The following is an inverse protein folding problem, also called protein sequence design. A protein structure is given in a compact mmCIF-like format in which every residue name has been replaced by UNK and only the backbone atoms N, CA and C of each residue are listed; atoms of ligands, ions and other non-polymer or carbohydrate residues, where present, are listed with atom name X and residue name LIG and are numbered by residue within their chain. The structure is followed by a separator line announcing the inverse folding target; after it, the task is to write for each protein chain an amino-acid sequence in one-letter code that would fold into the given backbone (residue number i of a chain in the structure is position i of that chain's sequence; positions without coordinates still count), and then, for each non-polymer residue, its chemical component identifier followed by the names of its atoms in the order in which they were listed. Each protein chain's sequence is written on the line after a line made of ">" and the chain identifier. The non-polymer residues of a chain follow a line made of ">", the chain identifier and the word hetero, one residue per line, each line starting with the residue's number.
data_IF_169148536596
#
_entry.id   IF_169148536596
#
_cell.length_a   1.000
_cell.length_b   1.000
_cell.length_c   1.000
_cell.angle_alpha   90.00
_cell.angle_beta   90.00
_cell.angle_gamma   90.00
#
_symmetry.space_group_name_H-M   'P 1'
#
loop_
_entity.id
_entity.type
_entity.pdbx_description
1 polymer ?
#
# COMPACT_ATOMS: atom_id res chain seq x y z
N UNK A 1 -6.09 -26.44 9.99
CA UNK A 1 -6.71 -26.97 8.55
C UNK A 1 -6.85 -24.91 8.11
N UNK A 2 -6.74 -25.40 6.76
CA UNK A 2 -6.13 -23.93 5.64
C UNK A 2 -7.44 -23.88 4.92
N UNK A 3 -8.15 -22.88 4.17
CA UNK A 3 -8.94 -22.56 3.19
C UNK A 3 -8.55 -21.68 2.60
N UNK A 4 -8.24 -22.16 1.38
CA UNK A 4 -8.14 -21.31 -0.13
C UNK A 4 -8.87 -20.70 -0.79
N UNK A 5 -9.08 -19.69 -1.21
CA UNK A 5 -9.80 -18.61 -1.84
C UNK A 5 -8.51 -17.55 -2.85
N UNK A 6 -9.12 -18.11 -4.30
CA UNK A 6 -8.59 -17.15 -5.06
C UNK A 6 -9.67 -15.72 -5.46
N UNK A 7 -9.10 -14.77 -5.43
CA UNK A 7 -9.39 -13.49 -5.97
C UNK A 7 -8.34 -12.53 -6.63
N UNK A 8 -8.99 -11.09 -6.75
CA UNK A 8 -7.94 -10.59 -7.44
C UNK A 8 -7.16 -9.70 -6.45
N UNK A 9 -5.53 -9.54 -7.34
CA UNK A 9 -4.39 -9.07 -5.69
C UNK A 9 -4.72 -7.02 -5.96
N UNK A 10 -5.12 -7.05 -4.84
CA UNK A 10 -5.62 -5.17 -4.37
C UNK A 10 -4.45 -4.36 -4.81
N UNK A 11 -3.29 -4.64 -5.23
CA UNK A 11 -2.02 -4.19 -5.93
C UNK A 11 -2.28 -3.92 -7.22
N UNK A 12 -2.14 -4.98 -7.80
CA UNK A 12 -2.24 -4.87 -9.78
C UNK A 12 -3.10 -5.34 -10.45
N UNK A 13 -4.38 -5.93 -9.75
CA UNK A 13 -5.24 -6.85 -10.42
C UNK A 13 -5.05 -7.70 -10.55
N UNK A 14 -3.67 -9.02 -11.11
CA UNK A 14 -3.96 -9.96 -11.36
C UNK A 14 -4.35 -11.03 -10.10
N UNK A 15 -4.66 -12.61 -10.73
CA UNK A 15 -4.87 -13.45 -9.96
C UNK A 15 -3.61 -13.17 -8.65
N UNK A 16 -4.49 -13.58 -7.53
CA UNK A 16 -4.19 -13.70 -6.30
C UNK A 16 -4.90 -14.82 -5.45
N UNK A 17 -4.16 -15.25 -4.22
CA UNK A 17 -4.49 -16.34 -3.47
C UNK A 17 -4.86 -16.17 -2.13
N UNK A 18 -6.19 -15.99 -1.56
CA UNK A 18 -6.33 -15.66 0.29
C UNK A 18 -6.46 -16.95 0.68
N UNK A 19 -5.43 -17.27 2.12
CA UNK A 19 -5.49 -18.82 2.81
C UNK A 19 -5.76 -17.99 4.44
N UNK A 20 -7.12 -18.68 4.74
CA UNK A 20 -7.34 -18.73 5.60
C UNK A 20 -7.33 -19.60 6.77
N UNK A 21 -5.97 -19.71 7.47
CA UNK A 21 -5.36 -20.05 8.78
C UNK A 21 -5.80 -20.40 10.11
N UNK A 22 -6.87 -21.04 9.95
CA UNK A 22 -7.85 -21.16 11.20
C UNK A 22 -6.59 -21.72 12.42
N UNK A 23 -5.70 -22.61 12.10
CA UNK A 23 -5.11 -22.78 13.71
C UNK A 23 -4.06 -21.43 13.97
N UNK A 24 -3.72 -20.35 13.68
CA UNK A 24 -3.41 -19.37 13.90
C UNK A 24 -4.35 -18.11 13.84
N UNK A 25 -5.05 -18.12 13.49
CA UNK A 25 -6.14 -16.93 13.40
C UNK A 25 -5.38 -15.79 12.28
N UNK A 26 -4.99 -16.31 11.13
CA UNK A 26 -4.69 -15.97 10.45
C UNK A 26 -5.02 -15.73 8.87
N UNK A 27 -5.15 -14.58 8.13
CA UNK A 27 -5.76 -14.69 6.57
C UNK A 27 -4.36 -14.13 6.06
N UNK A 28 -3.73 -14.84 5.37
CA UNK A 28 -2.57 -14.59 3.88
C UNK A 28 -3.22 -14.38 3.11
N UNK A 29 -2.87 -12.94 2.22
CA UNK A 29 -3.05 -12.68 0.94
C UNK A 29 -1.72 -12.97 0.24
N UNK A 30 -1.90 -13.64 -0.79
CA UNK A 30 -0.34 -13.12 -1.79
C UNK A 30 -0.90 -13.24 -3.36
N UNK A 31 0.55 -12.89 -4.15
CA UNK A 31 0.07 -12.33 -5.41
C UNK A 31 1.70 -12.23 -5.89
N UNK A 32 1.72 -13.56 -6.99
CA UNK A 32 3.34 -14.14 -7.87
C UNK A 32 3.60 -12.98 -8.29
N UNK A 33 2.29 -12.33 -9.29
CA UNK A 33 2.41 -11.31 -10.34
C UNK A 33 3.37 -9.98 -9.94
N UNK A 34 2.89 -9.44 -8.65
CA UNK A 34 3.84 -8.08 -8.02
C UNK A 34 4.07 -8.60 -6.41
N UNK A 35 4.61 -9.68 -6.39
CA UNK A 35 5.02 -10.39 -5.28
C UNK A 35 4.45 -8.96 -4.10
N UNK A 36 2.67 -9.13 -4.25
CA UNK A 36 2.47 -8.48 -2.97
C UNK A 36 1.95 -9.70 -1.85
N UNK A 37 2.49 -9.42 -0.78
CA UNK A 37 1.72 -10.23 0.26
C UNK A 37 1.33 -9.26 2.00
N UNK A 38 0.39 -9.92 2.58
CA UNK A 38 -0.71 -9.09 3.47
C UNK A 38 -1.18 -10.79 4.49
N UNK A 39 -0.62 -10.57 5.43
CA UNK A 39 -0.70 -10.96 6.90
C UNK A 39 -1.18 -10.43 7.81
N UNK A 40 -2.43 -11.17 8.14
CA UNK A 40 -3.50 -10.17 8.97
C UNK A 40 -4.12 -11.17 9.86
N UNK A 41 -4.29 -10.76 11.17
CA UNK A 41 -5.28 -11.37 11.86
C UNK A 41 -6.50 -11.21 11.58
N UNK A 42 -6.86 -12.97 11.53
CA UNK A 42 -8.48 -12.67 11.15
C UNK A 42 -9.49 -12.46 11.65
N UNK A 43 -9.00 -12.74 13.43
CA UNK A 43 -10.00 -12.05 14.43
C UNK A 43 -10.10 -10.28 14.22
N UNK A 44 -9.37 -9.50 14.34
CA UNK A 44 -9.11 -8.13 15.11
C UNK A 44 -8.59 -7.62 13.67
N UNK A 45 -8.17 -8.29 12.46
CA UNK A 45 -8.28 -7.70 11.04
C UNK A 45 -6.71 -6.34 11.25
N UNK A 46 -6.04 -6.28 12.83
CA UNK A 46 -4.83 -5.87 12.39
C UNK A 46 -3.84 -6.49 11.64
N UNK A 47 -2.75 -5.67 10.46
CA UNK A 47 -1.61 -6.49 10.14
C UNK A 47 -0.49 -6.40 10.83
N UNK A 48 -0.42 -7.78 10.20
CA UNK A 48 0.81 -8.22 11.32
C UNK A 48 2.35 -8.14 10.05
N UNK A 49 2.14 -8.66 8.69
CA UNK A 49 3.07 -8.40 7.90
C UNK A 49 2.36 -7.54 6.74
N UNK A 50 2.93 -6.80 5.85
CA UNK A 50 2.78 -6.10 4.58
C UNK A 50 4.11 -6.04 3.90
N UNK A 51 3.94 -6.55 2.89
CA UNK A 51 4.97 -5.87 1.51
C UNK A 51 4.30 -5.90 0.13
N UNK A 52 4.51 -4.66 -0.35
CA UNK A 52 3.57 -4.01 -1.48
C UNK A 52 4.76 -3.30 -2.35
N UNK A 53 5.15 -4.07 -4.08
CA UNK A 53 5.97 -3.51 -4.54
C UNK A 53 5.19 -2.33 -5.02
N UNK A 54 6.12 -1.14 -5.43
CA UNK A 54 5.36 -0.32 -6.87
C UNK A 54 5.17 -0.84 -8.06
N UNK A 55 3.69 -0.24 -8.31
CA UNK A 55 3.60 -1.11 -9.85
C UNK A 55 4.23 -0.28 -10.97
N UNK A 56 5.16 -0.99 -11.69
CA UNK A 56 5.65 -0.41 -12.57
C UNK A 56 4.70 0.17 -13.77
N UNK A 57 3.77 1.01 -14.08
CA UNK A 57 3.23 1.26 -14.78
C UNK A 57 3.76 1.02 -16.07
N UNK A 58 3.58 -0.07 -16.85
CA UNK A 58 4.15 -0.49 -17.96
C UNK A 58 2.63 -0.25 -18.75
N UNK A 59 2.67 0.59 -19.77
CA UNK A 59 1.12 0.82 -20.31
C UNK A 59 1.12 -0.50 -21.45
N UNK A 60 0.11 -1.20 -21.01
CA UNK A 60 0.09 -2.29 -21.73
C UNK A 60 -0.13 -1.88 -23.10
N UNK A 61 0.02 -2.47 -24.18
CA UNK A 61 0.24 -1.85 -25.68
C UNK A 61 -1.21 -2.12 -26.08
N UNK A 62 -2.42 -2.21 -25.18
CA UNK A 62 -3.94 -2.17 -26.01
C UNK A 62 -4.79 -1.15 -25.02
N UNK A 63 -4.85 -0.18 -25.45
CA UNK A 63 -6.11 0.79 -25.69
C UNK A 63 -5.26 1.80 -26.02
N UNK A 64 -5.40 2.27 -27.02
CA UNK A 64 -5.37 3.35 -27.62
C UNK A 64 -6.60 3.88 -28.18
N UNK A 65 -7.91 3.73 -27.59
CA UNK A 65 -8.92 4.56 -27.86
C UNK A 65 -8.52 5.81 -27.65
N UNK A 66 -8.29 6.64 -28.85
CA UNK A 66 -8.05 8.22 -28.16
C UNK A 66 -8.92 9.01 -27.71
N UNK A 67 -8.72 9.59 -26.32
CA UNK A 67 -9.77 10.09 -26.10
C UNK A 67 -9.63 11.80 -26.37
N UNK A 68 -10.05 12.70 -26.68
CA UNK A 68 -9.81 14.14 -26.71
C UNK A 68 -9.12 14.66 -25.74
N UNK A 69 -7.81 15.07 -25.69
CA UNK A 69 -7.21 16.61 -24.96
C UNK A 69 -8.30 17.06 -24.08
N UNK A 70 -8.29 16.71 -22.42
CA UNK A 70 -8.70 17.79 -21.73
C UNK A 70 -7.16 18.80 -21.21
N UNK A 71 -6.98 20.08 -21.54
CA UNK A 71 -5.94 20.57 -20.87
C UNK A 71 -6.15 20.73 -19.21
N UNK A 72 -5.57 20.01 -18.32
CA UNK A 72 -5.31 20.41 -17.00
C UNK A 72 -4.31 21.16 -16.64
N UNK A 73 -4.97 22.40 -16.59
CA UNK A 73 -3.86 23.46 -16.29
C UNK A 73 -3.53 23.47 -15.04
N UNK A 74 -2.30 22.84 -14.53
CA UNK A 74 -1.56 22.63 -13.14
C UNK A 74 -1.38 23.93 -12.75
N UNK A 75 -2.55 24.13 -11.63
CA UNK A 75 -2.23 25.41 -10.92
C UNK A 75 -1.61 25.17 -9.39
N UNK A 76 -0.14 25.38 -9.47
CA UNK A 76 0.24 24.77 -8.36
C UNK A 76 0.10 26.04 -7.54
N UNK A 77 -0.98 25.62 -6.28
CA UNK A 77 -1.25 26.07 -5.07
C UNK A 77 0.30 26.15 -3.98
N UNK A 78 0.95 28.07 -3.87
CA UNK A 78 1.89 27.73 -3.20
C UNK A 78 1.65 27.23 -1.80
N UNK A 79 2.54 25.83 -1.18
CA UNK A 79 2.62 25.28 0.21
C UNK A 79 2.96 26.48 1.14
N UNK A 80 1.59 26.60 2.09
CA UNK A 80 3.00 27.85 3.11
C UNK A 80 3.63 27.04 4.05
N UNK A 81 4.93 27.17 4.29
CA UNK A 81 6.33 27.44 4.89
C UNK A 81 5.81 27.18 6.43
N UNK A 82 5.49 25.86 6.86
CA UNK A 82 5.57 25.19 8.70
C UNK A 82 6.43 25.51 9.18
N UNK A 83 6.77 26.47 10.32
CA UNK A 83 7.12 26.95 10.87
C UNK A 83 8.10 25.89 12.16
N UNK A 84 9.33 25.54 11.54
CA UNK A 84 10.33 24.91 12.31
C UNK A 84 10.18 24.89 13.69
N UNK A 85 9.58 24.86 14.85
CA UNK A 85 9.91 24.82 16.56
C UNK A 85 11.20 24.55 16.25
N UNK A 86 11.98 25.55 17.11
CA UNK A 86 13.31 25.03 17.89
C UNK A 86 13.07 24.22 18.95
N UNK A 87 13.87 23.19 19.36
CA UNK A 87 13.92 23.07 20.92
C UNK A 87 14.94 23.64 21.26
N UNK A 88 14.74 23.97 22.47
CA UNK A 88 15.84 24.81 23.43
C UNK A 88 16.11 24.03 24.40
N UNK A 89 17.14 24.08 24.16
CA UNK A 89 18.10 22.59 25.28
C UNK A 89 18.33 23.37 26.51
N UNK A 90 17.89 22.90 27.46
CA UNK A 90 17.78 23.31 28.70
C UNK A 90 19.19 22.75 29.70
N UNK A 91 20.25 22.67 29.51
CA UNK A 91 21.04 22.78 30.52
C UNK A 91 21.29 22.72 31.49
N UNK A 92 21.28 21.47 32.52
CA UNK A 92 20.84 21.61 34.24
C UNK A 92 22.30 21.24 34.66
N UNK A 93 22.99 21.82 35.26
CA UNK A 93 24.22 22.49 35.93
C UNK A 93 23.66 21.99 37.44
N UNK A 94 24.85 20.13 37.81
CA UNK A 94 24.57 20.36 38.80
C UNK A 94 25.76 20.95 39.82
N UNK A 95 25.81 20.18 40.91
CA UNK A 95 26.15 20.77 42.68
C UNK A 95 27.51 20.79 42.35
#
# INVERSE_FOLDING_TARGET
>A
MQIKQNIRCPNCGSEAERYYVLSSQLTRTQCLSCDYLMVMCSRTGKVIEAYAPGLDFKPTKKAIVASPGVDHKQHLLPIPASNVHSPQSVAASGR
#
